data_IF_339310799709
#
_entry.id   IF_339310799709
#
_cell.length_a   1.000
_cell.length_b   1.000
_cell.length_c   1.000
_cell.angle_alpha   90.00
_cell.angle_beta   90.00
_cell.angle_gamma   90.00
#
_symmetry.space_group_name_H-M   'P 1'
#
loop_
_entity.id
_entity.type
_entity.pdbx_description
1 polymer ?
#
# COMPACT_ATOMS: atom_id res chain seq x y z
N UNK A 1 28.75 -29.66 -21.05
CA UNK A 1 28.24 -30.89 -20.61
C UNK A 1 26.97 -31.29 -20.94
N UNK A 2 26.35 -31.78 -21.47
CA UNK A 2 25.00 -32.30 -22.16
C UNK A 2 24.80 -33.22 -22.07
N UNK A 3 23.92 -32.97 -20.75
CA UNK A 3 22.84 -34.05 -20.54
C UNK A 3 21.31 -34.21 -20.95
N UNK A 4 21.02 -35.56 -21.91
CA UNK A 4 20.36 -36.04 -22.51
C UNK A 4 19.61 -36.88 -21.59
N UNK A 5 18.50 -36.94 -21.22
CA UNK A 5 17.30 -38.20 -20.19
C UNK A 5 16.78 -36.96 -20.24
N UNK A 6 15.14 -37.87 -20.39
CA UNK A 6 14.40 -39.53 -20.04
C UNK A 6 12.91 -39.02 -20.42
N UNK A 7 12.52 -40.23 -21.77
CA UNK A 7 11.15 -40.48 -21.94
C UNK A 7 10.35 -41.31 -21.00
N UNK A 8 9.29 -40.02 -20.52
CA UNK A 8 8.00 -40.57 -19.98
C UNK A 8 7.01 -39.73 -20.28
N UNK A 9 5.68 -39.94 -20.11
CA UNK A 9 4.83 -41.03 -20.31
C UNK A 9 3.36 -40.67 -20.38
N UNK A 10 2.78 -40.79 -21.68
CA UNK A 10 1.47 -40.78 -22.31
C UNK A 10 0.41 -40.84 -21.20
N UNK A 11 -0.28 -40.36 -20.48
CA UNK A 11 -1.17 -40.68 -19.79
C UNK A 11 -2.58 -39.90 -19.42
N UNK A 12 -3.82 -40.52 -19.76
CA UNK A 12 -5.00 -39.80 -20.23
C UNK A 12 -5.85 -39.34 -19.24
N UNK A 13 -6.05 -38.40 -19.17
CA UNK A 13 -7.58 -37.69 -18.44
C UNK A 13 -8.52 -37.35 -19.66
N UNK A 14 -9.23 -38.04 -20.33
CA UNK A 14 -10.29 -38.08 -19.69
C UNK A 14 -11.78 -36.45 -19.68
N UNK A 15 -12.91 -36.57 -20.50
CA UNK A 15 -13.32 -35.53 -20.75
C UNK A 15 -14.15 -35.09 -20.11
N UNK A 16 -13.72 -33.95 -20.02
CA UNK A 16 -15.13 -32.51 -19.47
C UNK A 16 -15.12 -31.25 -20.15
N UNK A 17 -16.14 -30.94 -20.98
CA UNK A 17 -16.76 -30.15 -21.60
C UNK A 17 -17.12 -29.01 -20.69
N UNK A 18 -16.97 -28.32 -20.07
CA UNK A 18 -17.14 -27.60 -19.05
C UNK A 18 -18.07 -26.75 -19.56
N UNK A 19 -19.29 -26.66 -19.56
CA UNK A 19 -20.20 -25.38 -20.08
C UNK A 19 -19.56 -23.99 -19.56
N UNK A 20 -19.80 -22.89 -20.44
CA UNK A 20 -19.21 -21.76 -20.24
C UNK A 20 -19.95 -21.26 -18.99
N UNK A 21 -19.35 -21.02 -17.84
CA UNK A 21 -19.75 -19.82 -17.20
C UNK A 21 -18.57 -18.77 -16.89
N UNK A 22 -18.36 -18.17 -18.02
CA UNK A 22 -17.20 -17.02 -18.12
C UNK A 22 -18.17 -15.86 -17.63
N UNK A 23 -18.25 -15.24 -16.13
CA UNK A 23 -18.41 -14.62 -14.87
C UNK A 23 -17.22 -13.79 -15.08
N UNK A 24 -16.61 -13.61 -16.07
CA UNK A 24 -15.25 -12.44 -16.02
C UNK A 24 -15.81 -11.29 -15.01
N UNK A 25 -15.52 -11.69 -13.89
CA UNK A 25 -15.51 -10.54 -13.23
C UNK A 25 -14.15 -10.26 -12.13
N UNK A 26 -13.16 -10.42 -12.81
CA UNK A 26 -11.99 -9.87 -12.39
C UNK A 26 -11.63 -8.52 -12.71
N UNK A 27 -12.21 -7.89 -11.44
CA UNK A 27 -11.49 -6.05 -11.07
C UNK A 27 -12.46 -6.20 -9.41
N UNK A 28 -11.78 -5.75 -8.74
CA UNK A 28 -10.08 -5.80 -8.44
C UNK A 28 -10.03 -6.27 -7.10
N UNK A 29 -8.82 -7.03 -7.13
CA UNK A 29 -7.27 -7.03 -6.30
C UNK A 29 -7.73 -6.04 -4.70
N UNK A 30 -7.74 -7.29 -3.48
CA UNK A 30 -6.70 -6.78 -2.78
C UNK A 30 -7.44 -5.97 -1.67
N UNK A 31 -8.77 -6.27 -0.60
CA UNK A 31 -8.66 -6.42 0.22
C UNK A 31 -8.09 -6.53 1.41
N UNK A 32 -6.87 -5.36 1.51
CA UNK A 32 -5.35 -5.37 2.33
C UNK A 32 -6.68 -4.59 3.44
N UNK A 33 -6.60 -5.26 4.56
CA UNK A 33 -7.13 -4.53 5.74
C UNK A 33 -8.00 -3.12 5.75
N UNK A 34 -8.95 -3.20 6.08
CA UNK A 34 -9.95 -2.05 6.53
C UNK A 34 -9.68 -1.86 7.33
N UNK A 35 -8.44 -1.20 7.67
CA UNK A 35 -7.96 -0.26 8.44
C UNK A 35 -8.14 1.05 8.05
N UNK A 36 -9.22 1.73 8.84
CA UNK A 36 -9.74 3.53 8.71
C UNK A 36 -8.37 4.03 8.68
N UNK A 37 -8.49 4.20 7.55
CA UNK A 37 -7.52 4.91 6.34
C UNK A 37 -8.17 6.42 5.82
N UNK A 38 -8.64 7.39 6.54
CA UNK A 38 -9.10 8.47 6.39
C UNK A 38 -8.21 9.51 5.53
N UNK A 39 -8.62 9.51 3.96
CA UNK A 39 -7.41 10.94 3.77
C UNK A 39 -7.79 11.98 4.27
N UNK A 40 -7.05 12.90 4.50
CA UNK A 40 -7.29 14.26 5.25
C UNK A 40 -6.46 15.33 4.67
N UNK A 41 -7.04 16.72 4.58
CA UNK A 41 -6.53 17.62 4.43
C UNK A 41 -5.05 18.10 5.30
N UNK A 42 -3.67 18.59 4.58
CA UNK A 42 -2.68 18.85 5.38
C UNK A 42 -3.25 20.32 6.20
N UNK A 43 -4.34 21.05 6.10
CA UNK A 43 -5.03 21.86 7.18
C UNK A 43 -5.78 21.07 8.58
N UNK A 44 -5.85 20.17 8.39
CA UNK A 44 -6.87 19.04 9.36
C UNK A 44 -5.27 18.13 10.40
N UNK A 45 -3.91 18.69 9.80
CA UNK A 45 -2.58 18.00 10.66
C UNK A 45 -2.48 18.50 11.69
N UNK A 46 -2.32 18.14 12.98
CA UNK A 46 -1.61 18.74 13.95
C UNK A 46 -0.67 19.54 13.76
N UNK A 47 -0.12 20.76 14.34
CA UNK A 47 1.19 21.38 14.27
C UNK A 47 1.98 20.92 14.19
N UNK A 48 1.85 19.83 15.02
CA UNK A 48 3.50 18.99 15.35
C UNK A 48 3.77 18.68 14.26
N UNK A 49 3.07 17.46 13.62
CA UNK A 49 2.93 16.65 12.33
C UNK A 49 3.48 18.02 11.36
N UNK A 50 3.05 19.11 11.43
CA UNK A 50 3.46 19.92 10.20
C UNK A 50 4.61 20.44 10.58
N UNK A 51 5.01 20.60 11.70
CA UNK A 51 6.44 21.52 12.42
C UNK A 51 7.45 19.99 11.78
N UNK A 52 7.11 19.22 11.97
CA UNK A 52 8.15 17.81 11.56
C UNK A 52 8.28 17.67 10.23
N UNK A 53 7.00 18.03 9.35
CA UNK A 53 7.29 18.00 8.29
C UNK A 53 7.93 19.13 7.34
N UNK A 54 7.52 20.49 7.92
CA UNK A 54 8.52 21.68 7.65
C UNK A 54 9.83 21.61 8.02
N UNK A 55 10.63 20.09 8.84
CA UNK A 55 11.64 20.35 9.00
C UNK A 55 12.84 19.97 8.04
N UNK A 56 14.07 20.39 8.56
CA UNK A 56 15.63 20.30 7.16
C UNK A 56 15.10 18.63 6.31
N UNK A 57 14.72 17.75 7.20
CA UNK A 57 14.85 16.47 7.19
C UNK A 57 13.63 16.36 5.41
N UNK A 58 12.27 17.35 5.63
CA UNK A 58 11.91 17.07 4.61
C UNK A 58 11.89 18.07 3.53
N UNK A 59 12.67 18.88 3.82
CA UNK A 59 13.20 19.86 3.07
C UNK A 59 13.36 19.73 1.32
N UNK A 60 12.78 20.45 0.39
CA UNK A 60 12.06 20.00 -1.16
C UNK A 60 11.22 18.71 -1.45
N UNK A 61 10.52 18.35 -0.01
CA UNK A 61 9.50 17.63 -0.42
C UNK A 61 8.46 17.91 -0.51
N UNK A 62 7.13 17.79 -1.45
CA UNK A 62 5.97 18.55 -1.22
C UNK A 62 5.28 17.13 -1.17
N UNK A 63 4.17 17.45 -0.23
CA UNK A 63 2.81 16.91 0.93
C UNK A 63 1.69 16.52 -0.74
N UNK A 64 1.74 15.32 -1.39
CA UNK A 64 0.94 14.88 -1.92
C UNK A 64 -0.44 14.71 -1.40
N UNK A 65 -0.43 13.95 -0.14
CA UNK A 65 -1.56 12.99 0.34
C UNK A 65 -1.15 13.06 1.46
N UNK A 66 -2.20 13.34 2.94
CA UNK A 66 -1.97 13.28 4.31
C UNK A 66 -3.14 11.92 4.38
N UNK A 67 -3.20 11.09 5.57
CA UNK A 67 -3.97 9.93 5.64
C UNK A 67 -4.37 9.84 7.22
N UNK A 68 -5.61 9.94 7.98
CA UNK A 68 -5.18 9.83 9.33
C UNK A 68 -6.05 7.93 9.51
N UNK A 69 -4.63 7.44 9.84
CA UNK A 69 -5.13 5.96 10.35
C UNK A 69 -5.80 5.65 11.79
N UNK A 70 -6.65 5.07 12.24
CA UNK A 70 -7.03 4.63 13.38
C UNK A 70 -6.65 2.82 13.48
N UNK A 71 -5.57 2.88 14.38
CA UNK A 71 -5.06 1.09 15.09
C UNK A 71 -6.40 1.16 15.80
N UNK A 72 -6.21 -0.35 15.50
CA UNK A 72 -6.84 -1.63 16.35
C UNK A 72 -6.88 -1.16 17.82
N UNK A 73 -5.62 -0.34 18.46
CA UNK A 73 -5.71 0.19 20.21
C UNK A 73 -6.52 1.66 20.58
N UNK A 74 -7.35 1.83 19.22
CA UNK A 74 -8.02 3.42 19.17
C UNK A 74 -7.29 4.38 18.69
N UNK A 75 -5.63 4.14 18.89
CA UNK A 75 -4.62 5.30 18.11
C UNK A 75 -4.50 5.91 17.45
N UNK A 76 -4.31 6.56 16.99
CA UNK A 76 -4.15 7.54 15.65
C UNK A 76 -3.26 7.74 15.30
N UNK A 77 -2.69 7.81 14.23
CA UNK A 77 -1.72 8.03 13.72
C UNK A 77 -1.86 8.91 12.10
N UNK A 78 -0.74 9.49 11.26
CA UNK A 78 -0.94 10.13 10.65
C UNK A 78 0.25 9.65 9.39
N UNK A 79 -0.06 9.39 8.35
CA UNK A 79 0.54 8.47 7.34
C UNK A 79 0.38 10.15 6.10
N UNK A 80 1.63 10.56 5.69
CA UNK A 80 2.39 11.23 5.42
C UNK A 80 2.62 11.02 3.96
N UNK A 81 2.12 11.27 2.65
CA UNK A 81 2.77 11.06 1.58
C UNK A 81 3.86 12.21 1.08
N UNK A 82 4.98 11.93 0.66
CA UNK A 82 5.81 13.63 0.56
C UNK A 82 6.49 12.71 -0.62
N UNK A 83 6.05 13.66 -1.75
CA UNK A 83 7.01 13.52 -3.19
C UNK A 83 8.09 14.94 -3.78
N UNK A 84 9.14 14.14 -3.86
CA UNK A 84 10.49 14.98 -3.92
C UNK A 84 10.68 14.25 -5.58
N UNK A 85 10.58 15.05 -6.92
CA UNK A 85 10.57 14.60 -8.10
C UNK A 85 10.01 13.47 -8.61
N UNK A 86 10.53 12.19 -8.72
CA UNK A 86 10.63 11.03 -9.06
C UNK A 86 10.70 10.01 -7.51
N UNK A 87 10.71 10.53 -6.52
CA UNK A 87 10.83 9.57 -5.61
C UNK A 87 9.67 10.55 -4.21
N UNK A 88 9.30 8.85 -4.26
CA UNK A 88 8.06 9.09 -2.77
C UNK A 88 8.61 8.41 -1.71
N UNK A 89 8.07 9.38 -0.61
CA UNK A 89 8.42 9.09 0.86
C UNK A 89 6.86 8.82 1.19
N UNK A 90 7.01 7.97 2.20
CA UNK A 90 5.61 8.09 3.14
C UNK A 90 5.88 8.09 4.34
N UNK A 91 5.71 9.17 5.14
CA UNK A 91 6.25 9.20 6.37
C UNK A 91 5.32 9.52 7.94
N UNK A 92 5.18 8.44 8.64
CA UNK A 92 4.21 8.19 9.98
C UNK A 92 4.46 8.91 10.87
N UNK A 93 4.03 9.67 11.06
CA UNK A 93 3.90 10.20 12.75
C UNK A 93 2.69 10.20 12.99
N UNK A 94 2.66 10.47 14.82
CA UNK A 94 1.57 10.43 15.79
C UNK A 94 1.37 11.56 15.61
N UNK A 95 -0.19 11.73 16.59
CA UNK A 95 -0.56 13.25 17.02
C UNK A 95 0.34 14.14 17.73
N UNK A 96 1.36 13.97 18.48
CA UNK A 96 2.55 14.73 18.81
C UNK A 96 3.76 14.95 17.81
N UNK A 97 4.01 14.68 16.31
CA UNK A 97 4.72 15.12 15.53
C UNK A 97 6.15 14.05 15.96
N UNK A 98 5.83 12.84 16.43
CA UNK A 98 6.52 11.94 16.44
C UNK A 98 6.66 10.95 15.48
N UNK A 99 7.60 11.20 14.68
CA UNK A 99 7.60 9.87 13.53
C UNK A 99 7.76 7.92 13.91
N UNK A 100 6.93 7.53 13.36
CA UNK A 100 6.75 5.77 13.53
C UNK A 100 7.15 5.41 12.68
N UNK A 101 7.89 4.50 12.93
CA UNK A 101 8.94 3.52 11.26
C UNK A 101 7.63 2.43 11.71
#
# INVERSE_FOLDING_TARGET
>A
MKNIYLLTLLIFVSSGTLLADQHYNRHDLTSHALRERVSIRIDELPEAVKSTLNSSSFDGWKIEEAFRVTRDDQSKYYEVKLKKDEQQNIVRLEKDGQVID
#
